data_IF_094889790813
#
_entry.id   IF_094889790813
#
_cell.length_a   1.000
_cell.length_b   1.000
_cell.length_c   1.000
_cell.angle_alpha   90.00
_cell.angle_beta   90.00
_cell.angle_gamma   90.00
#
_symmetry.space_group_name_H-M   'P 1'
#
loop_
_entity.id
_entity.type
_entity.pdbx_description
1 polymer ?
#
# COMPACT_ATOMS: atom_id res chain seq x y z
N UNK A 1 8.53 38.38 10.59
CA UNK A 1 9.07 37.56 11.69
C UNK A 1 8.57 37.47 12.35
N UNK A 2 8.60 37.74 13.38
CA UNK A 2 8.00 37.89 14.84
C UNK A 2 6.45 37.49 14.58
N UNK A 3 5.63 38.03 14.16
CA UNK A 3 4.40 38.25 13.87
C UNK A 3 4.08 36.30 13.22
N UNK A 4 4.32 36.02 12.10
CA UNK A 4 4.31 34.69 11.93
C UNK A 4 4.70 33.65 12.66
N UNK A 5 5.36 34.52 13.64
CA UNK A 5 5.79 33.13 14.34
C UNK A 5 4.56 33.24 15.54
N UNK A 6 4.85 34.00 15.96
CA UNK A 6 3.28 34.27 16.98
C UNK A 6 2.00 33.54 16.75
N UNK A 7 1.42 33.52 15.30
CA UNK A 7 0.63 32.87 14.81
C UNK A 7 0.78 31.71 14.81
N UNK A 8 1.49 31.15 14.12
CA UNK A 8 2.06 29.63 13.98
C UNK A 8 1.96 28.82 15.44
N UNK A 9 2.61 29.60 16.86
CA UNK A 9 2.85 29.35 17.83
C UNK A 9 1.18 29.06 18.20
N UNK A 10 0.74 29.99 18.42
CA UNK A 10 -1.39 29.79 18.90
C UNK A 10 -1.57 29.02 18.39
N UNK A 11 -1.80 28.61 16.71
CA UNK A 11 -2.71 27.93 16.19
C UNK A 11 -1.96 26.66 16.35
N UNK A 12 -0.74 25.77 16.90
CA UNK A 12 0.17 24.85 17.51
C UNK A 12 -0.59 24.88 18.07
N UNK A 13 -0.63 25.24 19.51
CA UNK A 13 -0.98 25.42 20.79
C UNK A 13 -2.67 24.89 20.66
N UNK A 14 -3.26 25.49 19.60
CA UNK A 14 -4.90 24.97 19.77
C UNK A 14 -4.74 23.25 19.39
N UNK A 15 -4.24 23.44 18.15
CA UNK A 15 -4.42 22.24 17.59
C UNK A 15 -3.90 21.19 18.96
N UNK A 16 -2.85 21.09 19.13
CA UNK A 16 -2.23 20.05 20.35
C UNK A 16 -3.23 20.33 21.95
N UNK A 17 -3.99 21.39 22.11
CA UNK A 17 -4.38 21.38 23.50
C UNK A 17 -6.08 20.45 23.28
N UNK A 18 -6.62 20.97 21.74
CA UNK A 18 -8.41 20.29 21.78
C UNK A 18 -7.96 19.15 21.64
N UNK A 19 -8.91 18.20 22.61
CA UNK A 19 -8.76 16.82 22.60
C UNK A 19 -9.52 16.50 20.98
N UNK A 20 -10.71 17.16 20.55
CA UNK A 20 -11.59 16.90 19.34
C UNK A 20 -10.36 17.09 18.10
N UNK A 21 -9.66 18.10 17.83
CA UNK A 21 -8.52 18.30 17.17
C UNK A 21 -7.48 16.99 17.16
N UNK A 22 -6.52 16.69 18.27
CA UNK A 22 -5.90 15.24 18.14
C UNK A 22 -6.76 14.68 17.74
N UNK A 23 -7.99 14.19 18.26
CA UNK A 23 -8.28 13.17 17.51
C UNK A 23 -8.48 12.83 16.08
N UNK A 24 -9.39 14.00 15.40
CA UNK A 24 -9.51 14.13 14.23
C UNK A 24 -8.16 14.15 13.31
N UNK A 25 -7.11 14.53 13.97
CA UNK A 25 -5.02 14.48 13.20
C UNK A 25 -4.79 12.88 13.54
N UNK A 26 -4.97 12.27 14.50
CA UNK A 26 -4.68 11.21 14.49
C UNK A 26 -5.34 9.47 13.82
N UNK A 27 -6.53 10.09 14.25
CA UNK A 27 -8.22 9.05 13.94
C UNK A 27 -7.91 8.20 12.11
N UNK A 28 -7.61 9.38 11.28
CA UNK A 28 -7.19 8.25 10.21
C UNK A 28 -5.57 7.22 10.23
N UNK A 29 -4.39 8.26 10.41
CA UNK A 29 -3.92 6.99 10.68
C UNK A 29 -4.19 5.67 11.39
N UNK A 30 -4.51 6.07 12.77
CA UNK A 30 -4.81 4.78 13.42
C UNK A 30 -6.08 3.82 12.33
N UNK A 31 -6.81 4.36 11.70
CA UNK A 31 -8.23 4.36 11.33
C UNK A 31 -7.49 3.43 10.19
N UNK A 32 -6.31 3.72 9.00
CA UNK A 32 -5.79 3.27 8.07
C UNK A 32 -4.61 1.88 8.58
N UNK A 33 -3.98 1.89 10.44
CA UNK A 33 -3.63 0.83 10.85
C UNK A 33 -4.75 -0.56 10.98
N UNK A 34 -5.74 -0.04 11.85
CA UNK A 34 -6.98 -1.02 11.57
C UNK A 34 -7.26 -1.89 10.37
N UNK A 35 -7.97 -0.81 9.72
CA UNK A 35 -8.38 -1.33 8.19
C UNK A 35 -7.54 -2.22 7.61
N UNK A 36 -6.68 -1.96 7.36
CA UNK A 36 -5.14 -2.33 6.71
C UNK A 36 -5.01 -4.26 7.62
N UNK A 37 -5.34 -4.18 8.09
CA UNK A 37 -4.82 -5.40 9.78
C UNK A 37 -5.73 -5.94 9.56
N UNK A 38 -7.03 -5.64 9.73
CA UNK A 38 -8.38 -6.37 9.45
C UNK A 38 -8.50 -6.77 8.20
N UNK A 39 -8.47 -5.96 7.26
CA UNK A 39 -8.50 -6.66 6.22
C UNK A 39 -7.77 -7.57 5.64
N UNK A 40 -6.16 -7.67 5.94
CA UNK A 40 -5.03 -8.86 5.62
C UNK A 40 -5.60 -10.13 6.27
N UNK A 41 -6.16 -9.77 7.26
CA UNK A 41 -6.78 -11.17 8.09
C UNK A 41 -7.79 -11.75 8.21
N UNK A 42 -8.70 -10.97 7.30
CA UNK A 42 -10.59 -11.23 6.53
C UNK A 42 -10.02 -12.08 5.40
N UNK A 43 -8.71 -11.79 4.74
CA UNK A 43 -7.90 -12.27 3.34
C UNK A 43 -8.23 -13.40 3.77
N UNK A 44 -6.75 -13.32 5.03
CA UNK A 44 -6.17 -14.77 5.17
C UNK A 44 -7.51 -16.10 5.77
N UNK A 45 -8.08 -15.69 6.16
CA UNK A 45 -9.58 -16.38 6.70
C UNK A 45 -10.12 -16.90 5.98
N UNK A 46 -10.60 -15.67 4.82
CA UNK A 46 -11.11 -16.15 3.66
C UNK A 46 -10.34 -16.71 2.36
N UNK A 47 -9.19 -17.13 2.38
CA UNK A 47 -8.07 -18.06 2.06
C UNK A 47 -8.36 -19.48 2.79
N UNK A 48 -8.01 -19.19 4.21
CA UNK A 48 -8.93 -20.62 4.89
C UNK A 48 -9.84 -21.57 4.36
N UNK A 49 -10.86 -20.79 4.48
CA UNK A 49 -12.30 -20.98 4.86
C UNK A 49 -12.43 -21.48 3.06
N UNK A 50 -11.54 -21.36 2.32
CA UNK A 50 -11.78 -22.00 0.78
C UNK A 50 -10.79 -23.29 0.70
N UNK A 51 -10.02 -23.43 1.63
CA UNK A 51 -9.49 -24.36 1.43
C UNK A 51 -10.00 -25.99 1.95
N UNK A 52 -10.10 -26.88 1.39
CA UNK A 52 -11.42 -27.78 1.09
C UNK A 52 -10.10 -29.29 1.72
N UNK A 53 -10.46 -29.27 2.81
CA UNK A 53 -9.89 -30.30 3.83
C UNK A 53 -10.06 -31.89 2.95
N UNK A 54 -11.10 -32.13 2.75
CA UNK A 54 -11.31 -33.28 1.79
C UNK A 54 -10.79 -32.81 -0.08
N UNK A 55 -9.99 -31.70 -0.10
CA UNK A 55 -9.47 -31.99 -1.23
C UNK A 55 -8.34 -32.72 -1.41
N UNK A 56 -8.12 -33.45 -2.76
CA UNK A 56 -7.20 -34.46 -3.15
C UNK A 56 -6.37 -33.44 -3.79
N UNK A 57 -4.84 -33.30 -3.85
CA UNK A 57 -3.74 -32.42 -4.04
C UNK A 57 -3.29 -33.45 -5.19
N UNK A 58 -3.21 -33.13 -6.23
CA UNK A 58 -2.37 -33.61 -7.60
C UNK A 58 -0.72 -33.11 -7.47
N UNK A 59 0.00 -33.88 -7.21
CA UNK A 59 1.52 -33.49 -7.37
C UNK A 59 2.38 -34.25 -8.90
N UNK A 60 2.92 -33.56 -9.53
CA UNK A 60 4.17 -33.58 -10.48
C UNK A 60 5.02 -33.57 -10.16
N UNK A 61 6.04 -34.29 -10.07
CA UNK A 61 7.59 -34.56 -9.87
C UNK A 61 8.42 -34.92 -11.01
N UNK A 62 9.57 -34.48 -11.61
CA UNK A 62 10.68 -35.24 -12.32
C UNK A 62 11.12 -36.24 -12.30
N UNK A 63 10.84 -37.29 -13.29
CA UNK A 63 11.61 -39.19 -12.78
C UNK A 63 12.80 -38.92 -12.89
N UNK A 64 13.60 -37.81 -13.31
CA UNK A 64 15.13 -37.70 -13.38
C UNK A 64 15.46 -38.18 -11.29
N UNK A 65 14.81 -38.17 -10.41
CA UNK A 65 15.03 -38.66 -9.22
C UNK A 65 14.36 -39.81 -8.99
N UNK A 66 13.65 -40.21 -9.11
CA UNK A 66 12.87 -41.20 -9.27
C UNK A 66 13.48 -42.98 -8.61
N UNK A 67 14.54 -43.06 -8.59
CA UNK A 67 15.25 -44.29 -8.33
C UNK A 67 16.16 -44.11 -6.80
N UNK A 68 16.18 -42.68 -6.48
CA UNK A 68 16.84 -42.44 -5.55
C UNK A 68 16.38 -42.58 -3.66
N UNK A 69 16.92 -43.24 -2.91
CA UNK A 69 16.32 -42.85 -2.04
C UNK A 69 15.76 -41.77 -1.22
N UNK A 70 16.48 -40.59 -1.47
CA UNK A 70 15.96 -39.26 -0.99
C UNK A 70 14.69 -38.66 -1.19
N UNK A 71 14.77 -39.49 -2.97
CA UNK A 71 13.18 -39.08 -3.82
C UNK A 71 12.20 -39.74 -2.82
N UNK A 72 12.35 -41.02 -2.54
CA UNK A 72 11.50 -41.91 -1.30
C UNK A 72 11.14 -40.90 -0.08
N UNK A 73 11.77 -40.45 0.60
CA UNK A 73 11.71 -39.67 1.86
C UNK A 73 10.95 -38.58 1.67
N UNK A 74 11.13 -37.48 0.48
CA UNK A 74 10.50 -36.47 0.53
C UNK A 74 9.33 -36.76 -0.30
N UNK A 75 8.80 -37.74 -1.07
CA UNK A 75 7.39 -38.55 -1.33
C UNK A 75 6.97 -38.94 -0.58
N UNK A 76 7.30 -39.71 1.23
CA UNK A 76 7.32 -39.74 2.34
C UNK A 76 6.53 -38.80 3.15
N UNK A 77 7.18 -37.81 3.00
CA UNK A 77 7.40 -36.73 4.17
C UNK A 77 6.16 -35.64 3.37
N UNK A 78 6.42 -35.66 2.08
CA UNK A 78 5.04 -34.58 1.67
C UNK A 78 3.71 -35.90 2.04
N UNK A 79 3.63 -36.69 1.72
CA UNK A 79 2.33 -37.43 2.42
C UNK A 79 1.90 -37.34 3.66
N UNK A 80 3.10 -37.94 4.39
CA UNK A 80 2.82 -37.77 5.91
C UNK A 80 2.21 -36.66 6.35
N UNK A 81 2.70 -35.37 6.03
CA UNK A 81 2.56 -34.00 6.62
C UNK A 81 1.36 -33.44 6.04
N UNK A 82 0.76 -34.16 4.59
CA UNK A 82 -0.70 -33.89 4.39
C UNK A 82 -1.29 -34.19 4.95
N UNK A 83 -1.52 -35.74 5.24
CA UNK A 83 -2.13 -36.74 5.77
C UNK A 83 -2.75 -36.24 7.56
N UNK A 84 -1.64 -35.49 7.79
CA UNK A 84 -1.03 -35.32 9.22
C UNK A 84 -1.47 -33.85 9.80
N UNK A 85 -2.26 -32.97 8.60
CA UNK A 85 -2.75 -32.01 8.60
C UNK A 85 -4.37 -32.20 8.04
N UNK A 86 -4.78 -33.19 7.96
CA UNK A 86 -6.14 -33.81 7.32
C UNK A 86 -6.65 -33.59 6.01
N UNK A 87 -5.70 -33.52 5.42
CA UNK A 87 -5.97 -33.64 3.88
C UNK A 87 -5.95 -34.81 3.36
N UNK A 88 -6.46 -35.23 2.34
CA UNK A 88 -6.66 -36.91 1.54
C UNK A 88 -5.15 -36.88 1.28
N UNK A 89 -5.06 -38.22 1.14
CA UNK A 89 -3.60 -38.46 0.63
C UNK A 89 -3.62 -38.06 -0.65
N UNK A 90 -2.07 -37.62 -1.11
CA UNK A 90 -2.17 -36.23 -2.32
C UNK A 90 -1.81 -37.62 -3.58
N UNK A 91 -2.02 -37.49 -4.75
CA UNK A 91 -2.09 -37.60 -5.89
C UNK A 91 -0.89 -37.53 -6.41
N UNK A 92 0.60 -38.18 -6.31
CA UNK A 92 1.81 -37.84 -7.18
C UNK A 92 2.33 -38.83 -8.42
N UNK A 93 2.85 -38.25 -9.18
CA UNK A 93 2.77 -38.56 -10.95
C UNK A 93 3.95 -38.50 -10.85
N UNK A 94 4.67 -39.15 -12.08
CA UNK A 94 5.95 -38.66 -12.22
C UNK A 94 6.01 -38.30 -14.20
N UNK A 95 7.34 -37.20 -14.51
CA UNK A 95 7.03 -37.13 -15.64
C UNK A 95 8.85 -36.84 -16.28
N UNK A 96 9.27 -36.86 -17.39
CA UNK A 96 10.55 -37.11 -18.10
C UNK A 96 10.79 -35.45 -18.48
N UNK A 97 11.88 -35.02 -17.71
CA UNK A 97 12.33 -33.01 -17.78
C UNK A 97 11.96 -32.95 -19.16
N UNK A 98 12.07 -33.60 -20.22
CA UNK A 98 11.79 -33.11 -21.68
C UNK A 98 10.59 -32.33 -21.46
N UNK A 99 9.32 -32.79 -20.58
CA UNK A 99 7.84 -32.32 -20.49
C UNK A 99 7.49 -31.58 -19.87
N UNK A 100 8.18 -30.66 -18.96
CA UNK A 100 8.24 -29.82 -17.98
C UNK A 100 7.72 -28.63 -18.36
N UNK A 101 8.09 -28.14 -19.89
CA UNK A 101 6.92 -26.91 -20.18
C UNK A 101 5.75 -27.00 -20.62
N UNK A 102 5.70 -28.81 -21.62
CA UNK A 102 4.41 -28.99 -21.19
C UNK A 102 3.27 -29.01 -20.22
N UNK A 103 4.10 -29.30 -19.25
CA UNK A 103 3.11 -29.87 -17.67
C UNK A 103 2.74 -28.12 -17.37
N UNK A 104 4.21 -27.32 -17.88
CA UNK A 104 3.47 -25.98 -17.28
C UNK A 104 1.95 -25.44 -17.84
N UNK A 105 2.33 -25.38 -18.90
CA UNK A 105 0.88 -25.48 -19.76
C UNK A 105 -0.60 -26.09 -18.92
N UNK A 106 -0.06 -27.40 -18.77
CA UNK A 106 -1.24 -28.11 -18.01
C UNK A 106 -1.38 -27.60 -16.64
N UNK A 107 -0.19 -27.10 -15.60
CA UNK A 107 -0.67 -26.26 -14.81
C UNK A 107 -1.60 -25.07 -14.31
N UNK A 108 -1.06 -24.24 -15.46
CA UNK A 108 -1.59 -23.37 -16.34
C UNK A 108 -3.12 -23.66 -16.43
N UNK A 109 -3.73 -24.40 -17.09
CA UNK A 109 -4.71 -24.92 -17.35
C UNK A 109 -5.73 -25.94 -16.10
N UNK A 110 -4.79 -25.71 -15.26
CA UNK A 110 -5.29 -26.02 -13.89
C UNK A 110 -5.64 -28.11 -13.77
N UNK A 111 -4.75 -28.67 -14.85
CA UNK A 111 -5.07 -29.84 -14.26
C UNK A 111 -4.69 -30.50 -13.31
N UNK A 112 -3.81 -30.08 -12.39
CA UNK A 112 -3.23 -30.70 -11.66
C UNK A 112 -2.52 -29.30 -10.51
N UNK A 113 -2.01 -29.57 -9.17
CA UNK A 113 -1.88 -28.07 -8.07
C UNK A 113 -0.31 -27.97 -8.55
N UNK A 114 0.84 -28.84 -8.14
CA UNK A 114 2.10 -28.40 -8.10
C UNK A 114 3.12 -29.49 -8.80
N UNK A 115 3.72 -29.04 -9.99
CA UNK A 115 4.76 -29.28 -10.38
C UNK A 115 6.33 -28.97 -9.64
N UNK A 116 7.31 -30.14 -9.07
CA UNK A 116 8.22 -30.05 -8.54
C UNK A 116 9.36 -30.54 -9.66
N UNK A 117 10.32 -30.35 -9.77
CA UNK A 117 11.38 -29.92 -10.88
C UNK A 117 12.60 -29.89 -10.01
N UNK A 118 13.56 -30.79 -10.55
CA UNK A 118 14.81 -31.29 -9.64
C UNK A 118 15.91 -31.24 -10.47
N UNK A 119 16.90 -30.71 -10.55
CA UNK A 119 18.35 -30.46 -11.28
C UNK A 119 18.82 -31.61 -11.69
N UNK A 120 19.62 -31.77 -12.60
CA UNK A 120 20.44 -32.83 -13.08
C UNK A 120 21.50 -33.11 -12.36
N UNK A 121 21.64 -34.57 -11.90
CA UNK A 121 22.62 -35.29 -10.78
C UNK A 121 22.27 -34.10 -9.49
N UNK A 122 20.55 -34.30 -9.11
CA UNK A 122 20.35 -33.52 -7.75
C UNK A 122 21.16 -34.69 -6.75
N UNK A 123 21.44 -36.04 -6.51
CA UNK A 123 21.95 -36.52 -5.50
C UNK A 123 23.03 -36.24 -5.63
N UNK A 124 24.15 -36.59 -6.98
CA UNK A 124 25.54 -36.02 -6.41
C UNK A 124 25.82 -34.74 -6.12
N UNK A 125 25.07 -33.53 -6.32
CA UNK A 125 25.16 -32.22 -5.65
C UNK A 125 24.83 -32.39 -4.70
N UNK A 126 23.64 -32.98 -4.03
CA UNK A 126 23.52 -32.84 -2.60
C UNK A 126 24.28 -33.19 -1.55
N UNK A 127 25.34 -34.04 -2.12
CA UNK A 127 26.29 -34.82 -1.32
C UNK A 127 27.67 -33.70 -1.61
N UNK A 128 27.98 -32.79 -2.58
CA UNK A 128 28.98 -32.24 -2.62
C UNK A 128 29.50 -30.93 -1.81
N UNK A 129 30.28 -30.52 -1.66
CA UNK A 129 30.57 -29.68 -0.29
C UNK A 129 30.78 -28.12 -1.27
N UNK A 130 30.84 -28.23 -2.89
CA UNK A 130 30.68 -27.60 -3.71
C UNK A 130 29.45 -26.87 -4.75
N UNK A 131 28.70 -27.56 -4.64
CA UNK A 131 27.75 -27.33 -5.46
C UNK A 131 26.28 -27.41 -4.66
N UNK A 132 25.72 -26.43 -4.94
CA UNK A 132 24.03 -26.56 -4.33
C UNK A 132 23.34 -26.84 -5.33
N UNK A 133 21.96 -27.78 -5.74
CA UNK A 133 21.60 -28.46 -6.23
C UNK A 133 20.17 -27.58 -6.34
N UNK A 134 19.76 -27.29 -7.31
CA UNK A 134 18.03 -26.41 -7.51
C UNK A 134 16.87 -27.57 -7.07
N UNK A 135 15.99 -26.81 -6.44
CA UNK A 135 14.82 -27.42 -6.87
C UNK A 135 13.85 -26.11 -6.96
N UNK A 136 13.07 -26.59 -7.90
CA UNK A 136 12.09 -25.66 -8.73
C UNK A 136 9.98 -25.87 -8.27
N UNK A 137 9.67 -25.38 -7.50
CA UNK A 137 8.41 -25.66 -7.11
C UNK A 137 7.51 -24.83 -8.08
N UNK A 138 6.88 -25.03 -8.63
CA UNK A 138 6.13 -24.21 -10.06
C UNK A 138 4.33 -24.31 -9.42
N UNK A 139 4.28 -23.41 -9.32
CA UNK A 139 2.18 -23.71 -8.67
C UNK A 139 1.79 -22.49 -9.75
N UNK A 140 0.01 -22.46 -9.47
CA UNK A 140 -0.82 -21.72 -10.55
C UNK A 140 -1.86 -21.04 -9.27
N UNK A 141 -1.13 -19.64 -8.91
CA UNK A 141 -1.58 -18.92 -8.38
C UNK A 141 -3.32 -18.40 -9.17
N UNK A 142 -3.58 -18.72 -9.77
CA UNK A 142 -5.31 -19.15 -9.87
C UNK A 142 -5.75 -20.31 -9.16
N UNK A 143 -5.43 -20.80 -8.54
CA UNK A 143 -5.83 -21.96 -7.54
C UNK A 143 -5.45 -21.95 -6.35
N UNK A 144 -6.33 -21.57 -5.38
CA UNK A 144 -6.13 -21.33 -3.76
C UNK A 144 -5.37 -22.60 -3.18
N UNK A 145 -5.84 -23.81 -3.65
CA UNK A 145 -5.25 -24.74 -3.33
C UNK A 145 -3.99 -25.23 -3.58
N UNK A 146 -3.40 -24.70 -5.13
CA UNK A 146 -1.94 -24.68 -5.54
C UNK A 146 -1.25 -24.12 -4.66
N UNK A 147 -1.92 -22.64 -4.40
CA UNK A 147 -1.01 -21.89 -3.95
C UNK A 147 -0.67 -22.28 -2.31
N UNK A 148 -1.55 -22.31 -1.68
CA UNK A 148 -1.43 -23.27 -0.24
C UNK A 148 -0.90 -24.54 -0.20
N UNK A 149 -0.89 -25.17 -1.36
CA UNK A 149 0.14 -26.56 -1.61
C UNK A 149 1.74 -25.98 -1.54
N UNK A 150 1.64 -25.04 -2.30
CA UNK A 150 3.06 -24.38 -2.74
C UNK A 150 4.13 -24.05 -1.25
N UNK A 151 3.59 -22.98 -0.57
CA UNK A 151 3.94 -23.02 0.75
C UNK A 151 4.10 -23.97 1.59
N UNK A 152 3.37 -24.94 1.55
CA UNK A 152 3.59 -26.43 2.51
C UNK A 152 4.81 -27.27 1.74
N UNK A 153 4.82 -27.02 0.51
CA UNK A 153 5.55 -27.52 -0.14
C UNK A 153 7.14 -26.95 0.32
N UNK A 154 7.00 -25.52 0.26
CA UNK A 154 8.71 -25.10 0.50
C UNK A 154 9.00 -25.36 2.42
N UNK A 155 8.03 -25.51 3.20
CA UNK A 155 8.37 -25.98 4.13
C UNK A 155 8.49 -27.33 4.64
N UNK A 156 7.97 -28.00 3.50
CA UNK A 156 8.43 -29.65 3.86
C UNK A 156 9.46 -29.37 2.87
N UNK A 157 10.29 -29.06 1.50
CA UNK A 157 11.21 -29.23 0.81
C UNK A 157 12.36 -28.67 2.15
N UNK A 158 12.22 -27.35 2.32
CA UNK A 158 12.95 -26.61 3.29
C UNK A 158 13.39 -28.08 4.86
N UNK A 159 12.48 -28.51 5.37
CA UNK A 159 12.62 -29.32 6.47
C UNK A 159 12.80 -30.87 6.20
N UNK A 160 13.24 -31.31 5.03
CA UNK A 160 13.67 -32.13 4.29
C UNK A 160 14.57 -32.71 4.60
N UNK A 161 15.42 -31.19 3.20
CA UNK A 161 16.71 -31.00 2.76
C UNK A 161 17.45 -29.73 4.31
N UNK A 162 16.77 -29.36 5.32
CA UNK A 162 17.98 -28.50 6.29
C UNK A 162 19.16 -28.64 6.42
N UNK A 163 19.88 -29.84 6.47
CA UNK A 163 21.20 -30.23 6.74
C UNK A 163 21.66 -30.04 5.73
N UNK A 164 21.37 -30.13 4.48
CA UNK A 164 22.07 -29.90 3.00
C UNK A 164 22.16 -28.52 2.46
N UNK A 165 22.77 -27.68 1.76
CA UNK A 165 22.46 -26.67 0.60
C UNK A 165 21.93 -27.09 -0.34
N UNK A 166 20.48 -26.42 -0.34
CA UNK A 166 19.95 -26.50 -1.84
C UNK A 166 19.49 -24.80 -2.31
N UNK A 167 19.61 -24.56 -3.08
CA UNK A 167 18.97 -23.46 -3.52
C UNK A 167 17.27 -23.88 -4.26
N UNK A 168 16.42 -23.08 -3.48
CA UNK A 168 14.65 -22.91 -4.25
C UNK A 168 14.48 -21.96 -5.01
N UNK A 169 14.10 -21.93 -5.98
CA UNK A 169 13.86 -20.55 -6.78
C UNK A 169 12.16 -20.58 -6.19
N UNK A 170 12.73 -18.66 -6.10
CA UNK A 170 11.50 -18.15 -5.54
C UNK A 170 10.42 -17.17 -6.31
N UNK A 171 10.43 -17.26 -7.77
CA UNK A 171 9.57 -17.05 -8.26
C UNK A 171 8.68 -18.07 -9.22
N UNK A 172 8.81 -18.85 -9.20
CA UNK A 172 7.62 -20.13 -9.55
C UNK A 172 6.20 -20.38 -10.31
N UNK A 173 5.75 -18.68 -9.85
CA UNK A 173 4.17 -18.79 -10.21
C UNK A 173 4.02 -18.65 -11.79
N UNK A 174 3.45 -19.52 -12.33
CA UNK A 174 2.92 -19.85 -13.39
C UNK A 174 1.04 -19.33 -13.51
N UNK A 175 0.89 -18.89 -12.81
CA UNK A 175 -0.64 -18.55 -13.32
C UNK A 175 -0.98 -16.71 -13.21
N UNK A 176 -2.16 -16.47 -13.77
CA UNK A 176 -1.88 -14.54 -13.80
C UNK A 176 -3.22 -14.17 -12.46
N UNK A 177 -3.74 -14.92 -12.10
CA UNK A 177 -4.51 -14.74 -10.79
C UNK A 177 -3.95 -14.18 -9.88
N UNK A 178 -2.97 -14.53 -9.14
CA UNK A 178 -1.95 -13.66 -8.26
C UNK A 178 -1.79 -12.30 -8.53
N UNK A 179 -1.34 -12.32 -9.52
CA UNK A 179 -1.00 -10.74 -10.28
C UNK A 179 -2.59 -9.89 -9.93
N UNK A 180 -3.81 -10.68 -9.94
CA UNK A 180 -4.75 -10.01 -9.93
C UNK A 180 -5.52 -9.30 -8.51
N UNK A 181 -4.99 -10.42 -7.57
CA UNK A 181 -5.40 -10.03 -6.12
C UNK A 181 -3.93 -9.18 -5.30
N UNK A 182 -3.36 -8.85 -6.10
CA UNK A 182 -1.57 -7.75 -5.85
C UNK A 182 -2.39 -6.75 -6.38
N UNK A 183 -2.64 -6.54 -8.11
CA UNK A 183 -3.50 -5.67 -9.04
C UNK A 183 -4.29 -5.13 -7.75
N UNK A 184 -5.76 -6.02 -7.61
CA UNK A 184 -6.23 -4.93 -6.72
C UNK A 184 -6.52 -4.55 -5.67
N UNK A 185 -5.31 -5.40 -4.61
CA UNK A 185 -4.67 -4.30 -3.20
C UNK A 185 -3.71 -3.69 -3.82
N UNK A 186 -2.95 -3.24 -5.18
CA UNK A 186 -2.22 -2.25 -5.36
C UNK A 186 -3.03 -1.07 -5.22
N UNK A 187 -4.55 -0.78 -5.83
CA UNK A 187 -5.01 0.15 -6.05
C UNK A 187 -6.08 0.53 -5.00
N UNK A 188 -6.62 -0.56 -4.41
CA UNK A 188 -7.26 -0.10 -3.65
C UNK A 188 -6.83 0.58 -2.16
N UNK A 189 -5.41 0.07 -1.66
CA UNK A 189 -4.80 1.02 -0.59
C UNK A 189 -4.14 2.20 -0.77
N UNK A 190 -3.78 2.88 -2.10
CA UNK A 190 -3.80 3.84 -2.40
C UNK A 190 -4.89 4.70 -1.80
N UNK A 191 -5.86 4.31 -2.54
CA UNK A 191 -7.55 5.07 -2.90
C UNK A 191 -7.54 5.08 -1.00
N UNK A 192 -7.79 4.18 -0.75
CA UNK A 192 -8.16 4.32 1.21
C UNK A 192 -7.47 5.62 2.05
N UNK A 193 -5.80 5.31 1.32
CA UNK A 193 -5.29 6.16 1.51
C UNK A 193 -5.35 7.72 1.95
N UNK A 194 -5.46 7.99 0.22
CA UNK A 194 -5.74 9.19 -0.24
C UNK A 194 -7.20 9.93 0.45
N UNK A 195 -8.21 9.08 0.78
CA UNK A 195 -9.80 9.16 1.32
C UNK A 195 -9.49 9.79 2.32
N UNK A 196 -9.06 9.14 3.35
CA UNK A 196 -8.17 9.23 4.10
C UNK A 196 -7.28 10.49 5.05
N UNK A 197 -6.31 10.71 3.83
CA UNK A 197 -5.62 11.99 4.50
C UNK A 197 -6.61 13.54 3.77
N UNK A 198 -7.48 13.07 2.64
CA UNK A 198 -7.96 14.16 2.29
C UNK A 198 -9.09 14.29 3.62
N UNK A 199 -9.73 13.39 3.93
CA UNK A 199 -10.20 13.63 4.99
C UNK A 199 -9.39 14.56 6.12
N UNK A 200 -8.77 14.49 7.04
CA UNK A 200 -7.73 14.73 7.47
C UNK A 200 -7.89 16.36 6.97
N UNK A 201 -7.72 16.98 5.95
CA UNK A 201 -7.35 18.35 5.71
C UNK A 201 -8.95 18.83 5.99
N UNK A 202 -9.71 17.83 5.35
CA UNK A 202 -11.22 18.51 5.64
C UNK A 202 -11.60 18.68 6.61
N UNK A 203 -11.23 18.09 7.81
CA UNK A 203 -11.38 18.24 9.21
C UNK A 203 -10.57 19.28 9.84
N UNK A 204 -9.44 19.86 9.43
CA UNK A 204 -8.33 20.58 10.10
C UNK A 204 -8.45 22.10 9.76
N UNK A 205 -8.58 22.30 8.00
CA UNK A 205 -8.58 23.46 7.25
C UNK A 205 -9.68 24.34 7.86
N UNK A 206 -11.17 24.00 7.25
CA UNK A 206 -12.16 24.65 7.94
C UNK A 206 -12.18 24.94 9.15
N UNK A 207 -11.90 23.94 10.37
CA UNK A 207 -12.17 24.68 11.53
C UNK A 207 -10.70 25.85 12.06
N UNK A 208 -9.46 25.81 11.24
CA UNK A 208 -8.79 27.16 11.78
C UNK A 208 -8.99 28.10 10.92
N UNK A 209 -9.74 28.08 9.46
CA UNK A 209 -9.87 29.01 8.92
C UNK A 209 -11.66 29.97 8.92
N UNK A 210 -12.28 29.20 8.21
CA UNK A 210 -13.90 29.25 8.50
C UNK A 210 -14.08 29.04 9.49
N UNK A 211 -13.71 28.84 10.74
CA UNK A 211 -14.52 28.55 12.00
C UNK A 211 -14.22 29.92 12.50
N UNK A 212 -12.76 30.41 11.91
CA UNK A 212 -12.47 31.81 13.00
C UNK A 212 -13.46 33.12 11.98
N UNK A 213 -13.64 32.31 11.10
CA UNK A 213 -14.48 33.52 10.25
C UNK A 213 -15.85 33.77 11.26
N UNK A 214 -16.55 32.24 11.11
CA UNK A 214 -18.28 31.89 11.88
C UNK A 214 -18.35 32.38 13.31
N UNK A 215 -17.11 32.41 13.86
CA UNK A 215 -16.76 32.72 15.32
C UNK A 215 -16.52 34.20 15.78
N UNK A 216 -16.14 35.23 14.62
CA UNK A 216 -15.83 36.91 14.33
C UNK A 216 -14.44 37.08 15.24
N UNK A 217 -13.42 35.67 15.46
CA UNK A 217 -12.13 36.42 16.06
C UNK A 217 -11.31 36.09 15.11
N UNK A 218 -11.68 36.14 13.58
CA UNK A 218 -10.33 36.66 12.39
C UNK A 218 -10.53 38.15 12.27
N UNK A 219 -11.93 38.77 12.44
CA UNK A 219 -12.06 40.28 12.85
C UNK A 219 -11.13 40.95 13.76
N UNK A 220 -11.04 40.63 15.11
CA UNK A 220 -10.27 40.82 15.91
C UNK A 220 -9.23 40.94 15.39
N UNK A 221 -8.31 39.76 15.26
CA UNK A 221 -7.17 39.48 14.35
C UNK A 221 -6.38 40.43 13.63
N UNK A 222 -7.64 40.99 12.73
CA UNK A 222 -7.12 41.56 11.22
C UNK A 222 -7.00 43.13 12.18
N UNK A 223 -7.72 43.42 13.10
CA UNK A 223 -7.78 44.57 13.40
C UNK A 223 -5.90 45.08 14.16
N UNK A 224 -5.45 43.92 14.29
CA UNK A 224 -4.25 44.10 15.27
C UNK A 224 -3.31 44.58 14.54
N UNK A 225 -1.76 45.10 14.75
CA UNK A 225 -0.97 45.36 13.61
C UNK A 225 -0.19 44.26 12.93
N UNK A 226 -0.58 43.31 12.70
CA UNK A 226 -0.09 41.90 11.78
C UNK A 226 -0.47 42.09 10.25
N UNK A 227 0.40 42.17 9.26
CA UNK A 227 0.32 42.24 7.77
C UNK A 227 -0.92 40.77 7.83
N UNK A 228 -1.54 40.73 6.78
CA UNK A 228 -2.69 39.69 6.20
C UNK A 228 -1.76 38.66 6.07
N UNK A 229 -0.42 38.99 5.18
CA UNK A 229 0.11 38.22 4.39
C UNK A 229 0.87 37.50 5.79
N UNK A 230 1.30 37.70 6.89
CA UNK A 230 1.82 37.29 7.98
C UNK A 230 0.90 36.61 8.86
N UNK A 231 -0.03 36.58 8.48
CA UNK A 231 -1.45 35.93 9.40
C UNK A 231 -1.66 34.58 8.32
N UNK A 232 -1.70 34.83 7.53
CA UNK A 232 -2.15 33.57 6.50
C UNK A 232 -0.55 32.76 6.26
N UNK A 233 0.44 33.23 6.14
CA UNK A 233 1.48 32.55 5.98
C UNK A 233 1.57 31.87 7.59
N UNK A 234 1.52 32.42 8.47
CA UNK A 234 1.09 31.67 10.13
C UNK A 234 0.58 30.04 9.90
N UNK A 235 -0.92 30.94 10.03
CA UNK A 235 -1.74 29.66 9.19
C UNK A 235 -1.66 28.42 8.87
N UNK A 236 -1.07 28.85 7.81
CA UNK A 236 -0.59 27.63 6.25
C UNK A 236 0.57 26.97 6.88
N UNK A 237 1.58 27.55 7.50
CA UNK A 237 2.84 27.10 8.14
C UNK A 237 2.18 26.10 9.35
N UNK A 238 1.67 26.73 9.77
CA UNK A 238 1.03 25.30 11.23
C UNK A 238 -0.17 24.36 10.69
N UNK A 239 -1.04 24.19 9.72
CA UNK A 239 -1.93 23.95 9.16
C UNK A 239 -0.82 22.40 8.08
N UNK A 240 0.16 22.83 7.78
CA UNK A 240 1.52 22.27 6.73
C UNK A 240 1.86 21.40 8.36
N UNK A 241 2.21 21.74 9.03
CA UNK A 241 2.81 21.31 9.55
C UNK A 241 2.42 20.09 10.84
N UNK A 242 1.00 20.31 11.30
CA UNK A 242 0.12 19.65 11.43
C UNK A 242 -0.78 18.53 10.56
N UNK A 243 -0.69 18.65 9.82
CA UNK A 243 -0.77 18.01 8.68
C UNK A 243 0.25 16.96 8.22
N UNK A 244 1.06 17.46 8.55
CA UNK A 244 2.54 16.88 8.53
C UNK A 244 2.59 15.82 10.12
N UNK A 245 2.53 16.14 10.96
CA UNK A 245 1.62 15.23 12.14
C UNK A 245 0.97 14.24 12.06
N UNK A 246 0.16 14.67 10.81
CA UNK A 246 -0.82 13.54 11.00
C UNK A 246 -0.74 12.56 9.78
N UNK A 247 0.17 13.24 8.63
CA UNK A 247 0.63 12.35 7.74
C UNK A 247 1.68 11.14 8.39
N UNK A 248 2.74 11.36 9.51
CA UNK A 248 3.62 10.70 9.75
C UNK A 248 2.90 9.53 10.47
N UNK A 249 1.70 9.74 11.27
CA UNK A 249 0.76 8.89 11.59
C UNK A 249 0.01 7.87 10.57
N UNK A 250 -0.46 8.50 9.39
CA UNK A 250 -0.63 7.74 8.77
C UNK A 250 0.07 7.01 8.03
N UNK A 251 1.20 7.71 7.73
CA UNK A 251 2.69 6.42 6.71
C UNK A 251 2.77 5.62 7.79
N UNK A 252 3.08 5.44 9.43
CA UNK A 252 3.23 4.40 10.09
C UNK A 252 2.20 3.40 10.17
N UNK A 253 0.86 4.09 10.25
CA UNK A 253 -0.09 3.25 10.05
C UNK A 253 -0.22 2.30 9.03
N UNK A 254 0.32 2.73 7.74
CA UNK A 254 0.60 2.48 6.50
C UNK A 254 1.39 0.90 6.19
N UNK A 255 2.57 1.70 6.97
CA UNK A 255 3.98 0.54 7.11
C UNK A 255 3.97 -0.22 7.72
N UNK A 256 2.92 -0.56 8.88
CA UNK A 256 2.87 -1.35 9.88
C UNK A 256 2.19 -2.30 9.33
N UNK A 257 0.96 -1.95 8.56
CA UNK A 257 -0.08 -2.74 8.01
C UNK A 257 0.15 -3.75 6.93
N UNK A 258 0.94 -3.42 5.68
CA UNK A 258 1.55 -3.94 4.45
C UNK A 258 1.98 -5.34 4.73
N UNK A 259 2.56 -5.74 6.08
CA UNK A 259 2.97 -7.18 6.56
C UNK A 259 1.46 -8.24 6.75
N UNK A 260 0.65 -7.79 7.46
CA UNK A 260 -0.81 -8.04 7.66
C UNK A 260 -1.62 -8.31 6.29
N UNK A 261 -1.55 -7.17 4.94
CA UNK A 261 -2.14 -7.21 3.74
C UNK A 261 -1.37 -8.46 3.19
N UNK A 262 -0.14 -8.48 2.86
CA UNK A 262 0.57 -9.49 2.18
C UNK A 262 0.70 -10.90 2.77
N UNK A 263 -0.91 -11.54 3.52
CA UNK A 263 -1.21 -12.54 4.13
C UNK A 263 -0.02 -13.25 5.00
N UNK A 264 0.97 -12.82 5.82
CA UNK A 264 2.24 -12.99 6.28
C UNK A 264 3.34 -13.21 5.56
N UNK A 265 3.24 -13.16 4.13
CA UNK A 265 4.23 -13.45 3.40
C UNK A 265 5.34 -12.89 3.93
N UNK A 266 6.59 -13.62 3.86
CA UNK A 266 7.80 -12.53 4.22
C UNK A 266 8.25 -11.86 2.67
N UNK A 267 7.44 -10.98 2.30
CA UNK A 267 7.65 -9.90 0.96
C UNK A 267 8.25 -8.48 2.02
N UNK A 268 9.84 -9.21 1.97
CA UNK A 268 11.25 -8.01 2.03
C UNK A 268 10.94 -7.18 1.48
N UNK A 269 10.32 -6.25 1.81
CA UNK A 269 10.15 -4.72 1.24
C UNK A 269 11.26 -4.22 1.22
N UNK A 270 12.50 -3.79 0.76
CA UNK A 270 13.30 -3.11 1.20
C UNK A 270 12.92 -1.71 1.40
N UNK A 271 14.21 -1.20 2.15
CA UNK A 271 13.95 0.19 3.07
C UNK A 271 13.71 1.58 2.26
N UNK A 272 13.85 1.44 1.04
CA UNK A 272 14.05 2.57 0.42
C UNK A 272 12.53 2.79 -0.41
N UNK A 273 12.04 1.55 -0.55
CA UNK A 273 10.45 1.70 -0.71
C UNK A 273 9.54 2.19 0.29
N UNK A 274 9.93 2.06 1.73
CA UNK A 274 9.07 2.59 2.64
C UNK A 274 9.21 4.17 2.74
N UNK A 275 10.67 4.10 2.40
CA UNK A 275 11.02 5.97 2.34
C UNK A 275 10.27 6.71 1.30
N UNK A 276 9.96 5.56 0.32
CA UNK A 276 8.93 6.49 -0.96
C UNK A 276 7.77 6.67 -0.76
N UNK A 277 7.03 5.34 -0.09
CA UNK A 277 5.59 5.46 0.23
C UNK A 277 5.38 7.23 1.28
N UNK A 278 6.33 7.09 2.41
CA UNK A 278 6.43 8.07 3.68
C UNK A 278 6.39 9.33 2.85
N UNK A 279 7.39 9.72 1.82
CA UNK A 279 7.56 11.04 0.60
C UNK A 279 6.45 11.30 0.09
N UNK A 280 5.52 10.34 -0.45
CA UNK A 280 4.19 10.40 -1.30
C UNK A 280 3.25 11.21 -0.66
N UNK A 281 3.33 10.05 1.05
CA UNK A 281 2.09 10.35 1.49
C UNK A 281 2.52 12.04 2.13
N UNK A 282 3.40 12.56 2.52
CA UNK A 282 3.53 13.91 3.25
C UNK A 282 3.42 14.93 1.66
N UNK A 283 4.06 14.17 0.66
CA UNK A 283 3.44 15.47 -0.69
C UNK A 283 2.39 15.88 -0.50
N UNK A 284 1.43 14.44 -0.83
CA UNK A 284 -0.15 14.38 -1.16
C UNK A 284 -1.21 15.10 0.00
N UNK A 285 -0.36 15.35 0.94
CA UNK A 285 -1.32 15.56 2.55
C UNK A 285 -1.00 16.93 2.12
N UNK A 286 0.30 18.05 2.03
CA UNK A 286 0.88 19.07 1.99
C UNK A 286 -0.28 19.38 1.08
N UNK A 287 -0.35 18.62 -0.47
CA UNK A 287 -1.42 19.37 -1.33
C UNK A 287 -2.68 19.17 -1.25
N UNK A 288 -3.55 18.03 -0.33
CA UNK A 288 -4.92 18.40 0.57
C UNK A 288 -4.93 19.68 1.15
N UNK A 289 -3.76 19.88 2.29
CA UNK A 289 -3.87 20.61 3.28
C UNK A 289 -3.91 21.86 2.10
N UNK A 290 -3.77 22.38 1.49
CA UNK A 290 -3.55 23.83 0.26
C UNK A 290 -4.67 23.63 -0.21
N UNK A 291 -5.04 22.67 -0.69
CA UNK A 291 -6.37 22.48 -1.48
C UNK A 291 -7.98 22.48 -0.72
N UNK A 292 -7.71 22.38 0.68
CA UNK A 292 -8.81 22.58 1.58
C UNK A 292 -8.52 23.65 2.37
N UNK A 293 -7.34 24.18 2.36
CA UNK A 293 -7.40 26.09 2.87
C UNK A 293 -7.61 27.02 2.61
N UNK A 294 -7.79 26.94 0.91
CA UNK A 294 -7.92 27.14 -0.30
C UNK A 294 -9.45 27.19 -0.22
N UNK A 295 -10.07 26.63 -0.22
CA UNK A 295 -11.75 26.01 -0.14
C UNK A 295 -12.24 27.00 1.21
N UNK A 296 -11.40 26.68 2.04
CA UNK A 296 -12.05 27.18 3.40
C UNK A 296 -11.75 29.14 3.53
N UNK A 297 -10.90 28.94 2.75
CA UNK A 297 -10.87 30.87 2.44
C UNK A 297 -11.78 31.55 2.03
N UNK A 298 -13.05 30.96 1.05
CA UNK A 298 -13.79 31.20 0.74
C UNK A 298 -15.04 30.80 1.56
N UNK A 299 -15.53 30.43 2.22
CA UNK A 299 -16.42 30.06 2.63
C UNK A 299 -16.74 30.77 3.65
N UNK A 300 -17.49 31.02 4.79
CA UNK A 300 -18.06 31.88 5.57
C UNK A 300 -18.59 31.12 6.68
N UNK A 301 -18.79 30.20 6.69
CA UNK A 301 -18.84 28.36 7.97
C UNK A 301 -18.29 27.43 7.92
N UNK A 302 -17.78 26.81 9.09
CA UNK A 302 -17.47 25.83 8.56
C UNK A 302 -18.64 24.99 8.18
N UNK A 303 -19.99 24.76 7.88
CA UNK A 303 -20.78 23.85 6.98
C UNK A 303 -20.32 24.34 5.55
N UNK A 304 -20.32 25.43 5.72
CA UNK A 304 -20.11 25.93 3.81
C UNK A 304 -18.30 25.66 3.42
N UNK A 305 -17.41 25.84 4.14
CA UNK A 305 -16.55 25.05 3.72
C UNK A 305 -16.37 22.94 3.59
N UNK A 306 -17.38 22.46 4.27
CA UNK A 306 -17.53 21.46 4.79
C UNK A 306 -17.95 20.97 3.30
N UNK A 307 -19.21 22.04 2.58
CA UNK A 307 -19.83 21.64 1.49
C UNK A 307 -19.46 21.96 0.23
N UNK A 308 -18.51 22.80 0.23
CA UNK A 308 -17.21 23.23 -1.13
C UNK A 308 -16.67 21.92 -0.88
N UNK A 309 -15.85 21.30 0.04
CA UNK A 309 -14.79 20.44 -0.09
C UNK A 309 -15.52 19.01 0.02
N UNK A 310 -16.61 18.58 0.71
CA UNK A 310 -17.57 17.38 -0.02
C UNK A 310 -17.40 16.66 -1.16
N UNK A 311 -17.54 17.39 -2.41
CA UNK A 311 -17.54 17.20 -3.95
C UNK A 311 -16.65 16.79 -4.23
N UNK A 312 -15.21 17.14 -3.76
CA UNK A 312 -13.98 17.18 -3.87
C UNK A 312 -13.03 15.65 -3.40
N UNK A 313 -14.00 15.33 -2.40
CA UNK A 313 -13.55 13.80 -2.29
C UNK A 313 -14.00 12.67 -3.15
N UNK A 314 -15.30 13.25 -3.82
CA UNK A 314 -15.91 11.92 -4.92
C UNK A 314 -14.52 12.33 -6.12
N UNK A 315 -14.64 13.50 -6.53
CA UNK A 315 -13.47 13.55 -7.81
C UNK A 315 -11.85 12.75 -7.10
N UNK A 316 -11.41 13.26 -5.89
CA UNK A 316 -10.46 12.02 -5.26
C UNK A 316 -10.67 10.81 -5.74
N UNK A 317 -11.84 10.62 -5.20
CA UNK A 317 -12.06 8.74 -5.44
C UNK A 317 -11.97 8.62 -6.67
N UNK A 318 -12.52 9.40 -7.70
CA UNK A 318 -12.58 9.18 -8.97
C UNK A 318 -11.30 8.57 -10.18
N UNK A 319 -10.48 10.26 -9.99
CA UNK A 319 -9.27 10.09 -10.45
C UNK A 319 -8.32 8.76 -9.47
N UNK A 320 -8.71 8.53 -8.35
CA UNK A 320 -7.41 7.29 -7.82
C UNK A 320 -8.14 6.00 -8.29
N UNK A 321 -9.60 5.65 -8.90
CA UNK A 321 -9.66 4.42 -9.69
C UNK A 321 -9.44 4.47 -11.19
N UNK A 322 -9.46 5.73 -11.70
CA UNK A 322 -8.45 5.49 -13.33
C UNK A 322 -7.05 4.65 -13.40
N UNK A 323 -5.84 4.50 -12.68
CA UNK A 323 -5.12 3.95 -12.88
C UNK A 323 -5.33 2.07 -13.03
N UNK A 324 -6.60 1.89 -12.55
CA UNK A 324 -6.88 0.22 -12.49
C UNK A 324 -7.42 -0.12 -14.35
N UNK A 325 -7.82 1.02 -14.65
CA UNK A 325 -7.94 0.81 -15.92
C UNK A 325 -8.08 1.56 -16.97
N UNK A 326 -6.60 2.26 -16.79
CA UNK A 326 -5.92 3.25 -18.14
C UNK A 326 -4.58 3.13 -17.13
N UNK A 327 -3.53 2.15 -18.27
CA UNK A 327 -2.50 2.44 -17.91
C UNK A 327 -1.58 3.95 -17.66
N UNK A 328 -0.96 3.90 -16.43
CA UNK A 328 -0.86 5.17 -16.49
C UNK A 328 0.40 5.64 -15.98
N UNK A 329 1.29 4.67 -16.67
CA UNK A 329 2.74 4.40 -16.44
C UNK A 329 3.67 5.41 -16.88
N UNK A 330 3.34 6.14 -18.15
CA UNK A 330 4.20 7.09 -18.47
C UNK A 330 3.90 8.16 -17.96
N UNK A 331 4.92 9.10 -17.79
CA UNK A 331 5.92 10.39 -17.11
C UNK A 331 4.56 11.37 -16.92
N UNK A 332 3.51 11.83 -18.40
CA UNK A 332 2.75 13.09 -18.32
C UNK A 332 1.87 12.43 -17.53
N UNK A 333 1.40 11.49 -16.83
CA UNK A 333 0.36 11.33 -15.69
C UNK A 333 1.52 11.55 -14.00
N UNK A 334 2.31 11.46 -13.97
CA UNK A 334 2.61 12.58 -13.34
C UNK A 334 2.64 13.69 -12.39
N UNK A 335 2.32 14.94 -13.85
CA UNK A 335 1.55 15.94 -13.41
C UNK A 335 0.44 15.91 -13.15
N UNK A 336 -0.69 15.14 -13.38
CA UNK A 336 -1.79 14.59 -12.83
C UNK A 336 -1.97 14.40 -11.44
N UNK A 337 -2.46 15.49 -10.74
CA UNK A 337 -2.81 15.26 -9.41
C UNK A 337 -4.02 13.96 -8.66
N UNK A 338 -3.87 13.17 -8.05
CA UNK A 338 -4.50 12.45 -7.65
C UNK A 338 -4.01 10.93 -8.50
N UNK A 339 -4.20 10.73 -9.93
CA UNK A 339 -3.26 9.80 -10.68
C UNK A 339 -2.28 9.74 -9.67
N UNK A 340 -1.64 10.36 -10.10
CA UNK A 340 0.16 10.26 -10.23
C UNK A 340 0.37 9.85 -8.69
N UNK A 341 -0.56 10.39 -7.48
CA UNK A 341 -0.47 9.57 -6.17
C UNK A 341 -0.89 8.06 -6.21
N UNK A 342 -2.10 7.91 -6.60
CA UNK A 342 -2.15 6.47 -6.43
C UNK A 342 -1.48 5.72 -7.87
N UNK A 343 -0.87 5.90 -8.82
CA UNK A 343 -0.37 5.58 -9.73
C UNK A 343 1.70 5.00 -8.77
N UNK A 344 1.64 6.45 -8.08
CA UNK A 344 3.43 6.15 -7.53
C UNK A 344 3.06 5.70 -6.22
N UNK A 345 2.10 5.01 -5.62
CA UNK A 345 1.94 4.35 -4.26
C UNK A 345 1.92 2.83 -4.76
N UNK A 346 1.16 2.41 -5.89
CA UNK A 346 0.87 1.08 -6.62
C UNK A 346 2.20 0.65 -7.35
N UNK A 347 3.11 1.24 -7.58
CA UNK A 347 4.28 0.99 -8.27
C UNK A 347 5.23 0.68 -7.27
N UNK A 348 5.11 1.35 -6.46
CA UNK A 348 5.88 0.75 -5.05
C UNK A 348 5.21 -0.37 -4.40
N UNK A 349 3.91 -0.90 -4.49
CA UNK A 349 4.08 -2.04 -3.60
C UNK A 349 3.65 -2.98 -4.58
N UNK A 350 3.77 -2.57 -5.77
CA UNK A 350 4.44 -4.05 -6.86
C UNK A 350 5.66 -4.46 -7.22
N UNK A 351 6.24 -3.96 -6.77
CA UNK A 351 7.76 -3.70 -6.91
C UNK A 351 8.29 -3.30 -8.12
N UNK A 352 7.43 -2.18 -8.95
CA UNK A 352 7.94 -1.31 -10.27
C UNK A 352 7.94 -0.41 -9.88
N UNK A 353 8.72 0.11 -8.94
CA UNK A 353 8.76 1.29 -8.68
C UNK A 353 9.57 2.13 -9.74
N UNK A 354 9.00 3.19 -10.35
CA UNK A 354 9.87 3.82 -11.12
C UNK A 354 10.48 5.42 -10.68
N UNK A 355 11.56 5.65 -10.02
CA UNK A 355 12.21 6.71 -9.37
C UNK A 355 11.66 8.23 -10.23
N UNK A 356 11.62 8.12 -11.08
CA UNK A 356 11.49 9.46 -12.09
C UNK A 356 10.14 9.69 -11.93
N UNK A 357 9.31 9.01 -12.39
CA UNK A 357 8.02 8.86 -11.72
C UNK A 357 7.51 9.19 -10.69
N UNK A 358 7.78 9.07 -9.86
CA UNK A 358 7.65 9.13 -8.46
C UNK A 358 8.45 10.56 -7.92
N UNK A 359 9.51 11.00 -8.12
CA UNK A 359 10.31 11.90 -8.23
C UNK A 359 9.61 13.23 -8.98
N UNK A 360 9.13 13.24 -9.66
CA UNK A 360 7.75 13.90 -10.57
C UNK A 360 6.88 14.62 -10.26
N UNK A 361 6.27 13.26 -9.34
CA UNK A 361 5.01 12.76 -9.09
C UNK A 361 5.09 14.19 -7.24
N UNK A 362 6.13 14.18 -6.75
CA UNK A 362 6.08 14.38 -5.47
C UNK A 362 6.61 15.95 -6.06
N UNK A 363 7.58 16.92 -6.65
CA UNK A 363 7.50 17.61 -7.35
C UNK A 363 6.37 18.11 -7.52
N UNK A 364 5.54 17.83 -8.48
CA UNK A 364 4.23 18.59 -8.98
C UNK A 364 2.99 18.75 -8.10
N UNK A 365 3.01 17.82 -7.15
CA UNK A 365 2.42 17.85 -5.58
C UNK A 365 2.62 18.98 -5.05
N UNK A 366 4.24 19.45 -4.71
CA UNK A 366 5.04 20.43 -4.06
C UNK A 366 4.56 22.01 -5.23
N UNK A 367 4.46 21.60 -6.22
CA UNK A 367 4.24 22.96 -7.32
C UNK A 367 3.10 23.09 -7.35
N UNK A 368 1.98 22.43 -6.96
CA UNK A 368 0.18 22.50 -7.06
C UNK A 368 0.25 23.21 -5.54
N UNK A 369 0.44 22.67 -4.23
CA UNK A 369 0.72 23.41 -2.88
C UNK A 369 1.12 24.68 -3.18
N UNK A 370 2.34 24.87 -3.69
CA UNK A 370 2.85 26.54 -3.93
C UNK A 370 2.23 27.34 -4.81
N UNK A 371 1.59 26.74 -5.48
CA UNK A 371 0.56 27.89 -6.42
C UNK A 371 -0.73 28.08 -5.39
N UNK A 372 -1.19 26.80 -4.65
CA UNK A 372 -2.59 27.42 -4.02
C UNK A 372 -1.71 28.39 -2.74
N UNK A 373 -1.01 28.04 -2.21
CA UNK A 373 -0.61 28.71 -1.77
C UNK A 373 -0.23 30.13 -1.73
N UNK A 374 0.11 30.55 -2.92
CA UNK A 374 0.20 31.73 -3.18
C UNK A 374 -0.82 32.47 -3.53
N UNK A 375 -2.32 31.65 -4.49
CA UNK A 375 -3.49 31.62 -3.97
C UNK A 375 -3.90 32.63 -2.59
N UNK A 376 -3.96 31.77 -1.94
CA UNK A 376 -4.45 31.90 -0.40
C UNK A 376 -4.06 33.43 0.18
N UNK A 377 -2.61 33.43 0.10
CA UNK A 377 -1.85 34.87 0.83
C UNK A 377 -2.44 35.96 0.08
N UNK A 378 -2.84 35.95 -1.72
CA UNK A 378 -3.49 37.07 -2.57
C UNK A 378 -5.16 36.93 -1.90
N UNK A 379 -6.63 35.91 -1.72
CA UNK A 379 -7.42 36.10 -0.98
C UNK A 379 -7.37 36.64 0.15
N UNK A 380 -6.33 36.30 0.88
CA UNK A 380 -6.46 37.05 2.60
C UNK A 380 -6.29 38.01 2.53
N UNK A 381 -5.61 39.08 1.61
CA UNK A 381 -5.45 40.22 0.79
C UNK A 381 -6.71 40.77 0.80
N UNK A 382 -7.60 40.06 0.33
CA UNK A 382 -8.77 40.87 -0.17
C UNK A 382 -9.99 41.00 1.10
N UNK A 383 -10.55 42.70 1.68
CA UNK A 383 -11.49 42.17 2.10
C UNK A 383 -12.69 42.16 2.14
N UNK A 384 -13.05 41.91 0.87
CA UNK A 384 -14.51 41.44 0.55
C UNK A 384 -14.71 40.07 0.73
N UNK A 385 -13.35 39.48 0.55
CA UNK A 385 -13.67 38.16 1.00
C UNK A 385 -13.53 37.19 2.64
N UNK A 386 -12.52 38.21 3.10
CA UNK A 386 -11.84 38.37 4.73
C UNK A 386 -13.43 38.54 5.23
N UNK A 387 -14.04 39.51 5.36
CA UNK A 387 -14.98 40.19 5.69
C UNK A 387 -16.36 39.60 5.27
N UNK A 388 -16.85 38.90 4.31
CA UNK A 388 -17.81 38.20 4.02
C UNK A 388 -18.62 37.82 5.35
N UNK A 389 -19.50 38.49 5.90
CA UNK A 389 -20.26 37.81 7.05
C UNK A 389 -21.48 37.08 6.35
#
# INVERSE_FOLDING_TARGET
>A
MKHIFAVFKKEMKRFFTDKRMLISLFLPGILIFVLYTVMGKVMSNVEDSFIDKEYKYKIVLTDNYSSSPSHSILETTIKNTLVSLEYEEPEISYISKDKVDEYKEKLVAKEFDSLIVFDDLFEEKIFSATSHPDIKIFYNSEMSNSETLYQMLLTIVDGTYRNYSINIDTNPNVGEASALGKQVMSFIFPMITMSLLFSTAMSICPESIAGEKERGTLASILISPIKRSELAIGKILALSLTGLASGLVSALGVIFSIPSLMGGLTVSIPLGEYILIFLIIISTLILFVSLATLGSTYAKSIKEASALLGPLIGLVLVFAIIPVFVDCTSIGFAFIPFINVCQAMSSVLKGTSSLPFIGLSILANFLYSGLMIFGIVKLFNNESIMFKA
#
